data_IF_947885808298
#
_entry.id   IF_947885808298
#
_cell.length_a   1.000
_cell.length_b   1.000
_cell.length_c   1.000
_cell.angle_alpha   90.00
_cell.angle_beta   90.00
_cell.angle_gamma   90.00
#
_symmetry.space_group_name_H-M   'P 1'
#
loop_
_entity.id
_entity.type
_entity.pdbx_description
1 polymer ?
#
# COMPACT_ATOMS: atom_id res chain seq x y z
N UNK A 1 -6.63 -13.79 -12.26
CA UNK A 1 -6.19 -13.09 -10.82
C UNK A 1 -7.19 -11.88 -11.73
N UNK A 2 -7.95 -10.61 -11.46
CA UNK A 2 -7.91 -9.32 -11.93
C UNK A 2 -6.34 -8.40 -11.69
N UNK A 3 -5.97 -8.32 -12.51
CA UNK A 3 -4.29 -7.39 -12.94
C UNK A 3 -4.49 -6.46 -12.12
N UNK A 4 -5.46 -5.68 -11.82
CA UNK A 4 -5.54 -4.58 -11.10
C UNK A 4 -5.65 -4.73 -9.11
N UNK A 5 -5.73 -5.78 -8.68
CA UNK A 5 -6.10 -6.39 -7.54
C UNK A 5 -4.24 -6.34 -6.85
N UNK A 6 -3.65 -7.20 -7.69
CA UNK A 6 -2.40 -7.73 -7.67
C UNK A 6 -1.23 -6.31 -7.51
N UNK A 7 -1.86 -5.43 -8.91
CA UNK A 7 -0.91 -4.02 -8.85
C UNK A 7 -1.63 -3.32 -7.49
N UNK A 8 -2.82 -2.98 -7.13
CA UNK A 8 -2.96 -2.72 -5.74
C UNK A 8 -2.57 -3.51 -4.43
N UNK A 9 -2.41 -4.33 -4.44
CA UNK A 9 -1.67 -4.93 -3.61
C UNK A 9 -0.23 -5.01 -3.65
N UNK A 10 0.61 -5.02 -4.35
CA UNK A 10 1.91 -5.13 -4.45
C UNK A 10 2.24 -3.59 -4.42
N UNK A 11 1.42 -2.35 -4.36
CA UNK A 11 1.65 -0.99 -4.56
C UNK A 11 1.08 -0.50 -3.04
N UNK A 12 -0.10 -1.64 -2.30
CA UNK A 12 0.14 -1.67 -0.69
C UNK A 12 0.51 -1.18 0.07
N UNK A 13 1.34 -2.78 -0.19
CA UNK A 13 2.91 -3.64 0.49
C UNK A 13 3.26 -2.82 -0.21
N UNK A 14 3.95 -2.17 -0.96
CA UNK A 14 5.35 -1.64 -1.19
C UNK A 14 5.58 -0.29 -0.06
N UNK A 15 4.25 0.53 0.10
CA UNK A 15 4.02 1.40 0.39
C UNK A 15 4.22 1.41 2.11
N UNK A 16 3.30 0.51 1.92
CA UNK A 16 3.21 -0.32 3.71
C UNK A 16 4.61 -0.10 4.28
N UNK A 17 5.31 -1.02 3.75
CA UNK A 17 7.31 -1.66 3.85
C UNK A 17 7.16 0.06 4.03
N UNK A 18 7.80 0.83 2.87
CA UNK A 18 7.87 2.46 2.86
C UNK A 18 7.85 2.93 4.68
N UNK A 19 6.61 3.04 4.82
CA UNK A 19 6.05 3.59 5.72
C UNK A 19 6.38 3.17 7.44
N UNK A 20 6.70 1.93 6.87
CA UNK A 20 6.66 1.19 8.19
C UNK A 20 8.57 0.54 8.58
N UNK A 21 8.76 1.12 7.31
CA UNK A 21 10.20 0.57 7.54
C UNK A 21 11.15 2.00 7.54
N UNK A 22 11.23 2.73 6.32
CA UNK A 22 11.81 4.17 5.87
C UNK A 22 11.18 4.85 6.70
N UNK A 23 10.36 5.38 7.44
CA UNK A 23 9.56 6.37 8.37
C UNK A 23 10.27 5.94 9.57
N UNK A 24 10.33 5.43 9.88
CA UNK A 24 10.86 5.02 11.66
C UNK A 24 12.56 5.17 11.23
N UNK A 25 13.52 4.28 10.07
CA UNK A 25 14.65 4.52 10.16
C UNK A 25 14.48 6.64 9.92
N UNK A 26 13.78 7.03 9.54
CA UNK A 26 14.34 8.32 9.14
C UNK A 26 14.18 9.41 10.40
N UNK A 27 13.15 8.80 11.15
CA UNK A 27 12.74 9.65 12.74
C UNK A 27 13.74 9.02 13.72
N UNK A 28 14.45 7.98 13.63
CA UNK A 28 14.89 7.52 14.77
C UNK A 28 14.34 7.23 16.02
N UNK A 29 12.88 6.93 15.64
CA UNK A 29 11.98 6.44 17.06
C UNK A 29 11.88 5.58 17.06
N UNK A 30 11.83 4.83 18.23
CA UNK A 30 11.78 3.40 18.74
C UNK A 30 10.62 2.97 17.64
N UNK A 31 10.70 1.47 17.12
CA UNK A 31 9.75 0.75 16.60
C UNK A 31 8.67 0.03 17.25
N UNK A 32 7.26 1.19 17.30
CA UNK A 32 6.22 1.30 18.49
C UNK A 32 5.42 0.44 17.66
N UNK A 33 5.57 -1.03 18.17
CA UNK A 33 4.60 -2.22 17.92
C UNK A 33 3.32 -1.75 17.77
N UNK A 34 2.37 -1.22 18.44
CA UNK A 34 0.99 -0.84 18.20
C UNK A 34 1.06 -0.31 17.45
N UNK A 35 1.94 1.05 16.79
CA UNK A 35 1.81 1.83 15.51
C UNK A 35 1.77 0.85 14.27
N UNK A 36 2.62 -0.14 14.17
CA UNK A 36 2.79 -1.04 13.06
C UNK A 36 1.57 -1.91 13.17
N UNK A 37 1.36 -2.64 13.93
CA UNK A 37 -0.54 -2.99 14.22
C UNK A 37 -1.79 -2.21 13.85
N UNK A 38 -1.53 -0.86 14.01
CA UNK A 38 -2.25 0.13 13.07
C UNK A 38 -2.39 0.56 11.84
N UNK A 39 -0.82 0.49 11.51
CA UNK A 39 -0.65 0.58 10.09
C UNK A 39 -1.01 0.04 9.12
N UNK A 40 -0.81 -1.66 9.41
CA UNK A 40 -1.46 -3.15 8.20
C UNK A 40 -2.51 -2.83 8.10
N UNK A 41 -3.55 -2.68 8.61
CA UNK A 41 -5.08 -2.68 8.15
C UNK A 41 -5.19 -1.17 7.46
N UNK A 42 -4.92 -0.06 7.39
CA UNK A 42 -4.67 1.46 7.42
C UNK A 42 -4.03 0.92 5.55
N UNK A 43 -2.83 0.39 5.63
CA UNK A 43 -2.44 0.30 4.66
C UNK A 43 -2.74 -1.07 3.75
N UNK A 44 -3.37 -1.96 3.78
CA UNK A 44 -4.73 -2.43 3.31
C UNK A 44 -5.77 -1.90 2.82
N UNK A 45 -6.22 -0.97 3.22
CA UNK A 45 -7.79 -0.09 2.75
C UNK A 45 -7.23 0.81 2.06
N UNK A 46 -5.80 1.76 2.17
CA UNK A 46 -5.45 2.53 1.51
C UNK A 46 -4.54 1.57 -0.04
N UNK A 47 -4.28 0.66 0.36
CA UNK A 47 -3.69 -0.35 -1.08
C UNK A 47 -4.87 -0.99 -2.22
N UNK A 48 -5.89 -0.81 -1.52
CA UNK A 48 -7.40 -1.35 -2.03
C UNK A 48 -7.84 -0.36 -2.16
N UNK A 49 -7.83 0.77 -1.89
CA UNK A 49 -8.67 1.86 -2.38
C UNK A 49 -7.66 2.65 -3.89
N UNK A 50 -6.60 2.38 -3.72
CA UNK A 50 -5.45 2.91 -4.55
C UNK A 50 -5.55 1.71 -6.23
N UNK A 51 -5.28 0.70 -6.05
CA UNK A 51 -5.94 -0.22 -5.94
C UNK A 51 -7.38 -0.30 -6.21
N UNK A 52 -8.40 0.54 -6.47
CA UNK A 52 -10.16 0.72 -7.05
C UNK A 52 -9.78 1.56 -7.85
N UNK A 53 -9.16 2.79 -7.66
CA UNK A 53 -8.89 3.97 -8.61
C UNK A 53 -8.15 3.61 -9.90
N UNK A 54 -7.16 3.12 -9.42
CA UNK A 54 -6.17 2.57 -10.41
C UNK A 54 -7.22 1.88 -12.12
N UNK A 55 -7.47 0.97 -11.28
CA UNK A 55 -8.77 0.64 -12.52
C UNK A 55 -9.52 1.86 -13.81
N UNK A 56 -10.07 2.50 -12.76
CA UNK A 56 -10.63 3.60 -13.46
C UNK A 56 -9.41 4.62 -14.40
N UNK A 57 -8.32 4.56 -14.58
CA UNK A 57 -7.38 5.35 -15.22
C UNK A 57 -6.42 4.01 -16.11
N UNK A 58 -6.78 2.51 -15.80
CA UNK A 58 -6.44 1.75 -16.78
C UNK A 58 -7.11 2.22 -18.40
N UNK A 59 -6.72 2.90 -19.39
CA UNK A 59 -7.54 3.25 -20.61
C UNK A 59 -7.32 1.46 -21.18
N UNK A 60 -8.68 0.93 -20.83
CA UNK A 60 -8.88 -0.12 -22.16
C UNK A 60 -7.43 -0.12 -22.51
N UNK A 61 -6.61 -1.53 -22.53
CA UNK A 61 -5.90 -1.90 -23.62
C UNK A 61 -6.41 -2.58 -24.79
N UNK A 62 -6.89 -1.83 -25.66
CA UNK A 62 -7.58 -2.31 -26.73
C UNK A 62 -5.72 -2.68 -27.54
N UNK A 63 -6.10 -3.69 -27.34
CA UNK A 63 -5.07 -5.00 -28.65
C UNK A 63 -5.74 -5.64 -29.02
#
# INVERSE_FOLDING_TARGET
MKSWVKFGLIWGLFMCFIMNVALPLWDNEKLILPKLLIAIPIWIIFGLIFGYVSRKKEPKKQV
#
